data_IF_135315678076
#
_entry.id   IF_135315678076
#
_cell.length_a   1.000
_cell.length_b   1.000
_cell.length_c   1.000
_cell.angle_alpha   90.00
_cell.angle_beta   90.00
_cell.angle_gamma   90.00
#
_symmetry.space_group_name_H-M   'P 1'
#
loop_
_entity.id
_entity.type
_entity.pdbx_description
1 polymer ?
#
# COMPACT_ATOMS: atom_id res chain seq x y z
N UNK A 1 24.11 -46.12 30.43
CA UNK A 1 23.39 -44.73 31.51
C UNK A 1 21.51 -44.81 30.74
N UNK A 2 21.56 -45.89 32.48
CA UNK A 2 19.77 -46.26 32.60
C UNK A 2 19.02 -44.59 32.91
N UNK A 3 17.94 -44.85 32.02
CA UNK A 3 16.74 -43.78 32.28
C UNK A 3 15.94 -44.52 33.06
N UNK A 4 15.20 -43.40 34.32
CA UNK A 4 14.53 -44.01 34.79
C UNK A 4 13.35 -43.74 34.42
N UNK A 5 12.38 -44.29 34.79
CA UNK A 5 10.66 -44.14 34.49
C UNK A 5 10.12 -42.58 34.28
N UNK A 6 10.63 -42.28 35.47
CA UNK A 6 10.42 -40.65 36.37
C UNK A 6 10.89 -39.48 35.54
N UNK A 7 11.86 -40.07 34.44
CA UNK A 7 12.49 -39.23 33.85
C UNK A 7 12.14 -39.58 32.49
N UNK A 8 10.99 -40.32 32.36
CA UNK A 8 10.31 -40.01 30.95
C UNK A 8 9.04 -39.36 31.50
N UNK A 9 8.70 -38.49 29.80
CA UNK A 9 7.21 -38.04 30.72
C UNK A 9 6.43 -39.21 30.25
N UNK A 10 5.42 -39.18 31.08
CA UNK A 10 3.88 -39.68 30.82
C UNK A 10 3.52 -39.74 29.37
N UNK A 11 3.37 -40.96 28.49
CA UNK A 11 2.73 -40.32 27.51
C UNK A 11 1.63 -39.60 26.94
N UNK A 12 0.42 -39.73 28.03
CA UNK A 12 -0.51 -38.97 28.18
C UNK A 12 -0.63 -37.34 27.87
N UNK A 13 1.13 -37.25 28.88
CA UNK A 13 1.35 -35.66 29.04
C UNK A 13 2.16 -35.39 27.74
N UNK A 14 2.92 -36.03 27.07
CA UNK A 14 3.17 -35.65 25.82
C UNK A 14 2.50 -35.43 24.44
N UNK A 15 1.04 -36.60 24.70
CA UNK A 15 0.11 -36.38 23.40
C UNK A 15 -1.02 -34.99 23.54
N UNK A 16 -1.15 -34.50 25.35
CA UNK A 16 -1.65 -33.04 25.39
C UNK A 16 -1.55 -32.06 25.43
N UNK A 17 0.21 -31.72 25.01
CA UNK A 17 1.25 -30.83 24.77
C UNK A 17 1.16 -30.98 23.30
N UNK A 18 0.80 -32.49 22.75
CA UNK A 18 1.15 -31.57 20.83
C UNK A 18 0.21 -31.55 20.41
N UNK A 19 -1.03 -32.07 20.85
CA UNK A 19 -2.90 -31.44 20.55
C UNK A 19 -2.79 -29.79 21.60
N UNK A 20 -2.00 -29.30 22.32
CA UNK A 20 -2.20 -28.04 22.26
C UNK A 20 -1.55 -27.29 21.40
N UNK A 21 0.03 -27.66 21.00
CA UNK A 21 0.84 -26.98 19.99
C UNK A 21 -0.14 -26.72 18.53
N UNK A 22 -0.52 -28.22 18.27
CA UNK A 22 -1.46 -28.30 17.01
C UNK A 22 -2.51 -27.09 17.13
N UNK A 23 -3.40 -27.16 17.83
CA UNK A 23 -4.93 -26.27 18.09
C UNK A 23 -3.86 -24.52 18.24
N UNK A 24 -2.93 -24.39 19.12
CA UNK A 24 -2.53 -22.72 19.04
C UNK A 24 -1.89 -22.65 17.40
N UNK A 25 -1.19 -23.08 16.77
CA UNK A 25 -1.16 -23.10 15.45
C UNK A 25 -2.25 -22.89 14.36
N UNK A 26 -2.83 -23.56 14.31
CA UNK A 26 -4.60 -23.16 13.66
C UNK A 26 -5.34 -22.10 13.88
N UNK A 27 -5.25 -21.95 15.19
CA UNK A 27 -5.81 -20.25 15.36
C UNK A 27 -4.80 -19.69 14.95
N UNK A 28 -3.49 -19.43 14.80
CA UNK A 28 -2.75 -17.68 14.52
C UNK A 28 -3.08 -18.12 13.17
N UNK A 29 -3.09 -19.19 12.26
CA UNK A 29 -3.54 -19.28 11.17
C UNK A 29 -4.60 -18.48 10.51
N UNK A 30 -5.53 -19.23 11.02
CA UNK A 30 -6.94 -18.48 11.17
C UNK A 30 -7.16 -16.89 11.27
N UNK A 31 -6.25 -16.53 12.03
CA UNK A 31 -6.59 -15.24 11.97
C UNK A 31 -5.68 -13.98 11.53
N UNK A 32 -4.79 -14.51 10.71
CA UNK A 32 -3.80 -14.23 9.87
C UNK A 32 -4.35 -13.84 8.45
N UNK A 33 -5.16 -14.61 7.77
CA UNK A 33 -6.15 -15.10 6.59
C UNK A 33 -7.52 -14.12 6.49
N UNK A 34 -8.03 -13.49 7.81
CA UNK A 34 -9.07 -12.79 7.70
C UNK A 34 -9.19 -10.94 8.29
N UNK A 35 -8.42 -10.61 6.85
CA UNK A 35 -8.66 -9.16 6.26
C UNK A 35 -7.66 -9.13 5.57
N UNK A 36 -8.32 -8.64 4.18
CA UNK A 36 -7.57 -7.42 3.39
C UNK A 36 -7.95 -6.17 4.06
N UNK A 37 -6.45 -5.92 4.45
CA UNK A 37 -6.16 -4.36 4.99
C UNK A 37 -6.30 -3.41 3.83
N UNK A 38 -7.76 -3.17 3.61
CA UNK A 38 -8.19 -2.41 2.32
C UNK A 38 -8.44 -0.97 3.69
N UNK A 39 -7.03 0.06 3.20
CA UNK A 39 -7.17 1.32 3.97
C UNK A 39 -8.74 1.60 3.53
N UNK A 40 -9.42 1.28 4.63
CA UNK A 40 -10.78 2.28 4.39
C UNK A 40 -10.64 3.59 5.03
N UNK A 41 -10.50 4.04 3.93
CA UNK A 41 -10.61 6.26 3.71
C UNK A 41 -11.85 6.53 4.34
N UNK A 42 -11.91 6.32 5.69
CA UNK A 42 -13.16 6.90 6.26
C UNK A 42 -13.44 8.38 5.33
N UNK A 43 -15.41 7.58 4.72
CA UNK A 43 -15.66 8.42 4.07
C UNK A 43 -16.76 9.32 5.35
N UNK A 44 -16.02 10.75 5.46
CA UNK A 44 -16.47 11.59 6.03
C UNK A 44 -16.45 12.85 5.70
N UNK A 45 -17.68 13.64 4.76
CA UNK A 45 -18.27 14.70 4.64
C UNK A 45 -17.24 15.78 4.26
N UNK A 46 -16.95 16.23 3.11
CA UNK A 46 -16.63 17.83 3.26
C UNK A 46 -15.65 18.62 3.52
N UNK A 47 -14.90 17.53 3.72
CA UNK A 47 -13.43 18.03 4.05
C UNK A 47 -12.79 18.97 3.35
N UNK A 48 -13.36 19.01 1.95
CA UNK A 48 -12.77 19.93 0.96
C UNK A 48 -13.37 20.66 0.45
N UNK A 49 -14.84 21.09 1.09
CA UNK A 49 -15.55 21.92 0.23
C UNK A 49 -15.31 23.09 0.33
N UNK A 50 -14.56 24.01 1.42
CA UNK A 50 -13.87 25.12 1.41
C UNK A 50 -12.28 25.47 0.56
N UNK A 51 -11.94 24.39 0.15
CA UNK A 51 -11.35 24.38 -1.60
C UNK A 51 -11.13 24.45 -2.90
N UNK A 52 -13.22 24.39 -2.77
CA UNK A 52 -13.71 24.36 -3.84
C UNK A 52 -13.77 25.95 -4.48
N UNK A 53 -13.68 25.94 -5.52
CA UNK A 53 -14.39 27.12 -6.43
C UNK A 53 -15.87 27.19 -6.23
N UNK A 54 -16.47 28.35 -6.63
CA UNK A 54 -18.25 28.39 -6.62
C UNK A 54 -18.52 27.53 -7.78
N UNK A 55 -19.12 26.71 -7.77
CA UNK A 55 -20.19 25.95 -8.93
C UNK A 55 -18.91 24.68 -9.24
N UNK A 56 -17.65 24.24 -8.63
CA UNK A 56 -16.99 23.18 -8.81
C UNK A 56 -17.49 22.01 -8.25
N UNK A 57 -17.02 20.59 -8.58
CA UNK A 57 -17.57 19.52 -7.76
C UNK A 57 -16.56 18.71 -7.84
N UNK A 58 -16.43 17.59 -6.94
CA UNK A 58 -15.23 16.67 -7.33
C UNK A 58 -15.24 15.90 -8.10
N UNK A 59 -14.18 15.54 -8.84
CA UNK A 59 -14.75 14.32 -9.76
C UNK A 59 -14.22 12.90 -8.82
N UNK A 60 -14.75 12.28 -9.62
CA UNK A 60 -15.15 10.68 -8.93
C UNK A 60 -13.51 10.20 -8.92
N UNK A 61 -13.16 9.38 -8.00
CA UNK A 61 -11.97 8.37 -7.95
C UNK A 61 -12.04 7.36 -9.85
N UNK A 62 -13.15 6.80 -10.07
CA UNK A 62 -12.90 6.32 -11.23
C UNK A 62 -12.86 6.94 -12.66
N UNK A 63 -13.29 8.32 -12.57
CA UNK A 63 -13.07 9.59 -13.25
C UNK A 63 -11.70 10.00 -13.16
N UNK A 64 -11.26 9.66 -12.39
CA UNK A 64 -9.18 10.19 -11.91
C UNK A 64 -8.82 8.99 -12.60
N UNK A 65 -9.18 8.31 -12.32
CA UNK A 65 -8.20 6.87 -12.68
C UNK A 65 -8.37 6.21 -13.56
N UNK A 66 -9.59 6.64 -14.70
CA UNK A 66 -9.73 5.76 -16.04
C UNK A 66 -10.02 6.71 -17.28
N UNK A 67 -9.91 7.85 -17.08
CA UNK A 67 -10.00 9.11 -17.84
C UNK A 67 -8.81 9.73 -18.31
N UNK A 68 -8.09 9.36 -18.78
CA UNK A 68 -6.59 10.15 -18.41
C UNK A 68 -5.87 10.18 -20.13
N UNK A 69 -5.09 11.27 -20.34
CA UNK A 69 -3.96 11.15 -21.06
C UNK A 69 -2.62 10.87 -21.10
N UNK A 70 -2.44 9.78 -21.07
CA UNK A 70 -0.83 9.20 -20.95
C UNK A 70 -0.25 8.32 -22.58
N UNK A 71 0.14 9.18 -23.67
CA UNK A 71 0.37 8.61 -24.78
C UNK A 71 1.51 7.69 -24.92
N UNK A 72 2.03 7.66 -23.77
CA UNK A 72 3.03 5.94 -23.64
C UNK A 72 2.33 4.39 -23.34
N UNK A 73 0.67 4.55 -22.94
CA UNK A 73 0.42 3.71 -23.28
C UNK A 73 -1.09 4.08 -23.84
N UNK A 74 -0.82 4.66 -24.78
CA UNK A 74 -2.05 4.69 -26.03
C UNK A 74 -2.77 6.04 -26.23
N UNK A 75 -3.47 5.97 -27.18
CA UNK A 75 -4.22 7.51 -27.34
C UNK A 75 -5.38 7.78 -27.08
N UNK A 76 -6.44 6.53 -26.44
CA UNK A 76 -7.68 6.53 -25.88
C UNK A 76 -7.52 7.11 -24.69
N UNK A 77 -8.36 7.46 -24.22
CA UNK A 77 -8.35 7.75 -22.86
C UNK A 77 -8.48 6.76 -21.70
N UNK A 78 -8.99 5.63 -22.10
CA UNK A 78 -8.84 4.29 -20.68
C UNK A 78 -7.60 3.69 -21.31
N UNK A 79 -6.88 3.74 -22.75
CA UNK A 79 -5.96 3.16 -22.56
C UNK A 79 -4.71 3.29 -21.40
N UNK A 80 -4.48 4.07 -20.79
CA UNK A 80 -3.63 4.35 -19.67
C UNK A 80 -3.75 3.48 -18.67
N UNK A 81 -5.32 3.48 -18.26
CA UNK A 81 -5.92 2.47 -17.48
C UNK A 81 -5.58 0.84 -17.04
N UNK A 82 -5.73 0.70 -18.95
CA UNK A 82 -5.83 -0.90 -19.03
C UNK A 82 -4.39 -1.08 -19.38
N UNK A 83 -3.45 -0.31 -19.34
CA UNK A 83 -2.12 -0.30 -20.40
C UNK A 83 -0.59 -0.35 -19.20
N UNK A 84 -1.08 0.45 -18.06
CA UNK A 84 -0.12 1.19 -17.52
C UNK A 84 0.08 0.09 -16.25
N UNK A 85 -0.59 -1.16 -15.87
CA UNK A 85 -0.30 -2.03 -15.13
C UNK A 85 1.44 -2.38 -14.67
N UNK A 86 1.61 -2.83 -15.88
CA UNK A 86 3.34 -3.60 -15.93
C UNK A 86 4.17 -2.09 -16.08
N UNK A 87 3.91 -1.24 -15.72
CA UNK A 87 5.14 0.12 -15.56
C UNK A 87 5.78 0.04 -14.14
N UNK A 88 7.05 -0.27 -13.80
CA UNK A 88 7.67 -0.48 -12.86
C UNK A 88 7.88 0.99 -12.02
N UNK A 89 7.12 1.74 -11.39
CA UNK A 89 7.44 3.29 -10.66
C UNK A 89 8.33 3.30 -9.34
N UNK A 90 8.99 1.75 -9.23
CA UNK A 90 9.91 1.76 -8.12
C UNK A 90 10.57 1.07 -8.86
N UNK A 91 12.16 0.79 -8.48
CA UNK A 91 12.72 2.16 -7.63
C UNK A 91 13.10 3.69 -8.86
N UNK A 92 12.57 4.47 -8.50
CA UNK A 92 12.88 5.71 -8.69
C UNK A 92 13.24 7.00 -8.89
N UNK A 93 14.20 7.14 -9.77
CA UNK A 93 15.63 8.45 -9.52
C UNK A 93 15.33 9.58 -10.85
N UNK A 94 15.48 10.91 -10.01
CA UNK A 94 15.66 12.19 -10.50
C UNK A 94 16.83 12.76 -10.91
N UNK A 95 17.51 12.72 -12.27
CA UNK A 95 18.41 13.37 -12.45
C UNK A 95 18.60 15.21 -12.95
N UNK A 96 19.35 15.77 -11.75
CA UNK A 96 19.72 16.92 -12.08
C UNK A 96 20.69 17.84 -12.46
N UNK A 97 20.14 18.08 -13.93
CA UNK A 97 21.11 18.22 -14.58
C UNK A 97 21.73 19.74 -15.56
N UNK A 98 22.27 20.67 -16.05
CA UNK A 98 22.34 21.30 -16.33
C UNK A 98 22.94 23.05 -15.57
N UNK A 99 21.90 24.50 -16.20
CA UNK A 99 23.04 25.52 -15.34
C UNK A 99 22.47 25.42 -13.99
N UNK A 100 22.54 24.72 -12.58
CA UNK A 100 22.72 24.55 -11.59
C UNK A 100 23.81 24.30 -10.71
N UNK A 101 23.69 25.10 -9.64
CA UNK A 101 25.07 25.06 -8.61
C UNK A 101 25.34 23.65 -7.73
N UNK A 102 24.21 23.23 -8.12
CA UNK A 102 24.64 21.63 -7.70
C UNK A 102 24.15 20.48 -8.24
N UNK A 103 24.58 19.93 -9.11
CA UNK A 103 23.80 18.80 -9.75
C UNK A 103 23.85 17.48 -8.99
N UNK A 104 22.77 16.98 -9.15
CA UNK A 104 22.84 15.30 -8.56
C UNK A 104 21.70 14.60 -8.69
N UNK A 105 21.60 13.14 -8.44
CA UNK A 105 20.53 12.30 -8.59
C UNK A 105 19.66 11.94 -7.16
N UNK A 106 18.55 12.53 -7.61
CA UNK A 106 17.92 12.28 -6.11
C UNK A 106 16.89 11.21 -6.18
N UNK A 107 16.93 10.18 -5.26
CA UNK A 107 16.12 9.46 -4.67
C UNK A 107 14.64 9.52 -4.78
N UNK A 108 13.28 8.74 -5.20
CA UNK A 108 12.18 9.12 -4.54
C UNK A 108 11.83 8.97 -2.99
N UNK A 109 12.40 8.55 -2.50
CA UNK A 109 11.95 7.65 -1.12
C UNK A 109 13.06 8.79 0.16
N UNK A 110 14.09 9.59 -0.53
CA UNK A 110 15.11 10.87 -0.38
C UNK A 110 14.13 12.08 -0.04
N UNK A 111 12.86 12.20 -1.29
CA UNK A 111 11.94 13.28 -1.52
C UNK A 111 11.42 13.36 -0.57
N UNK A 112 10.43 12.13 -0.52
CA UNK A 112 9.64 11.27 0.57
C UNK A 112 9.29 11.71 2.59
N UNK A 113 10.88 11.78 2.55
CA UNK A 113 11.13 11.35 3.63
C UNK A 113 10.95 12.63 4.24
N UNK A 114 11.12 13.94 3.72
CA UNK A 114 11.28 15.29 4.62
C UNK A 114 10.58 16.14 4.40
N UNK A 115 9.07 15.79 3.44
CA UNK A 115 7.98 16.51 3.45
C UNK A 115 7.18 16.62 4.41
N UNK A 116 6.07 17.37 4.42
CA UNK A 116 4.79 17.17 5.07
C UNK A 116 3.79 17.22 3.66
N UNK A 117 2.80 16.11 3.89
CA UNK A 117 1.71 15.84 2.86
C UNK A 117 0.68 17.36 2.81
N UNK A 118 0.32 18.10 1.98
CA UNK A 118 -0.63 18.36 1.65
C UNK A 118 -1.46 18.37 0.82
N UNK A 119 -2.82 17.83 1.18
CA UNK A 119 -3.93 17.75 0.27
C UNK A 119 -4.28 19.24 -0.36
N UNK A 120 -4.25 19.38 -1.65
CA UNK A 120 -4.64 20.52 -2.28
C UNK A 120 -5.98 20.38 -3.36
N UNK A 121 -6.68 20.63 -3.24
CA UNK A 121 -8.14 20.53 -4.87
C UNK A 121 -7.21 21.82 -5.42
N UNK A 122 -7.45 21.24 -6.97
CA UNK A 122 -7.51 21.82 -8.16
C UNK A 122 -8.41 21.78 -9.24
N UNK A 123 -8.94 22.15 -10.23
CA UNK A 123 -9.28 21.84 -11.26
C UNK A 123 -8.22 21.65 -12.47
N UNK A 124 -8.07 20.58 -12.52
CA UNK A 124 -7.62 20.51 -13.97
C UNK A 124 -7.81 20.49 -15.28
N UNK A 125 -7.70 21.77 -16.03
CA UNK A 125 -8.00 21.72 -17.25
C UNK A 125 -6.97 21.30 -18.50
#
# INVERSE_FOLDING_TARGET
MKIFGSEITPYKTYLTRRQFIQSSIATSIATTLSSNLYATHEKQDNQYSDQLSQNDSLNTYEEITTYNNFYEFGVGKSDPSSNAGQFKSRPWSINIEGLVQKPGVINLEDLLKDITFEDRIYRLR
#
